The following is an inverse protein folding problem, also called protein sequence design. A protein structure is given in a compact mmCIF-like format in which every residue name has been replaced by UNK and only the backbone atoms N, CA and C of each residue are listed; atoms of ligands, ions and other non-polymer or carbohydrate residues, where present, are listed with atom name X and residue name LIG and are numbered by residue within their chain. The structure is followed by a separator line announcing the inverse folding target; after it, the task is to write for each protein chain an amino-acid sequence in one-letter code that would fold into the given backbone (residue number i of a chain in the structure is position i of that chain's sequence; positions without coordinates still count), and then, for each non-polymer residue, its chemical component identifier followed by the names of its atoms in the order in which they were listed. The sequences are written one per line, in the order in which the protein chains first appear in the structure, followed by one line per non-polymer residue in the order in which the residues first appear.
data_IF_687677977096
#
_entry.id   IF_687677977096
#
_cell.length_a   1.000
_cell.length_b   1.000
_cell.length_c   1.000
_cell.angle_alpha   90.00
_cell.angle_beta   90.00
_cell.angle_gamma   90.00
#
_symmetry.space_group_name_H-M   'P 1'
#
loop_
_entity.id
_entity.type
_entity.pdbx_description
1 polymer ?
#
# COMPACT_ATOMS: atom_id res chain seq x y z
N UNK A 1 0.18 -4.86 0.71
CA UNK A 1 -1.40 -4.09 0.85
C UNK A 1 -1.14 -3.39 1.99
N UNK A 2 -0.78 -1.74 1.82
CA UNK A 2 -0.96 -1.04 2.82
C UNK A 2 -1.55 0.18 3.30
N UNK A 3 -2.64 0.32 4.63
CA UNK A 3 -3.43 1.53 4.98
C UNK A 3 -2.42 2.93 4.89
N UNK A 4 -1.41 3.15 4.77
CA UNK A 4 -0.37 4.19 5.37
C UNK A 4 -0.61 5.51 4.40
N UNK A 5 -1.59 5.26 3.23
CA UNK A 5 -1.93 6.52 2.22
C UNK A 5 -0.72 6.83 1.27
N UNK A 6 -0.20 5.62 0.80
CA UNK A 6 0.92 5.67 0.05
C UNK A 6 0.65 6.08 -1.75
N UNK A 7 1.24 6.74 -2.32
CA UNK A 7 1.01 6.58 -3.66
C UNK A 7 2.36 7.16 -4.60
N UNK A 8 2.40 7.82 -5.47
CA UNK A 8 3.78 8.19 -6.39
C UNK A 8 3.76 9.23 -6.34
N UNK A 9 4.97 10.22 -6.24
CA UNK A 9 4.62 11.98 -7.07
C UNK A 9 3.89 12.26 -7.87
N UNK A 10 3.47 11.49 -9.29
CA UNK A 10 2.72 11.69 -10.38
C UNK A 10 1.65 11.14 -9.85
N UNK A 11 0.90 10.58 -9.38
CA UNK A 11 -0.59 10.25 -9.04
C UNK A 11 -0.91 10.91 -8.15
N UNK A 12 -2.64 11.20 -7.87
CA UNK A 12 -3.20 11.64 -7.57
C UNK A 12 -3.38 11.25 -5.75
N UNK A 13 -3.64 12.76 -4.93
CA UNK A 13 -3.51 12.37 -3.57
C UNK A 13 -4.38 11.37 -2.81
N UNK A 14 -4.74 11.46 -1.55
CA UNK A 14 -5.57 10.45 -0.84
C UNK A 14 -6.77 11.84 0.02
N UNK A 15 -8.07 11.83 -0.72
CA UNK A 15 -9.37 12.38 -0.27
C UNK A 15 -9.56 12.07 1.16
N UNK A 16 -9.54 13.09 1.74
CA UNK A 16 -10.43 12.86 3.30
C UNK A 16 -11.56 11.40 3.55
N UNK A 17 -12.29 11.25 2.46
CA UNK A 17 -12.74 10.23 2.34
C UNK A 17 -12.73 9.21 1.37
N UNK A 18 -11.30 9.38 1.23
CA UNK A 18 -11.15 8.65 -0.40
C UNK A 18 -11.10 6.95 0.01
N UNK A 19 -12.14 6.50 -0.67
CA UNK A 19 -12.42 4.58 -0.29
C UNK A 19 -11.57 4.15 -1.74
N UNK A 20 -10.91 4.61 -2.36
CA UNK A 20 -10.18 3.89 -3.88
C UNK A 20 -8.58 3.40 -3.01
N UNK A 21 -7.93 3.11 -4.06
CA UNK A 21 -6.64 2.45 -3.70
C UNK A 21 -5.66 3.28 -4.94
N UNK A 22 -4.31 3.26 -4.57
CA UNK A 22 -3.38 3.56 -5.38
C UNK A 22 -2.64 2.82 -5.83
N UNK A 23 -2.49 2.35 -6.79
CA UNK A 23 -1.07 1.52 -7.31
C UNK A 23 0.50 1.51 -7.11
N UNK A 24 1.22 0.82 -6.44
CA UNK A 24 2.52 0.92 -6.29
C UNK A 24 3.12 0.38 -7.16
N UNK A 25 3.96 0.76 -8.06
CA UNK A 25 5.29 -0.08 -8.86
C UNK A 25 6.32 0.17 -8.31
N UNK A 26 6.21 -1.69 -7.70
CA UNK A 26 7.68 -2.22 -7.43
C UNK A 26 8.97 -1.78 -7.72
N UNK A 27 9.14 -1.13 -9.29
CA UNK A 27 10.05 -0.43 -9.59
C UNK A 27 10.54 0.73 -8.94
N UNK A 28 9.63 1.17 -8.37
CA UNK A 28 10.18 2.76 -7.55
C UNK A 28 10.22 2.45 -6.10
N UNK A 29 11.06 3.61 -5.83
CA UNK A 29 10.71 3.49 -4.08
C UNK A 29 10.56 5.13 -3.60
N UNK A 30 9.86 6.23 -4.62
CA UNK A 30 9.84 6.91 -4.04
C UNK A 30 8.49 7.53 -3.77
N UNK A 31 7.85 6.60 -3.03
CA UNK A 31 6.22 6.80 -2.04
C UNK A 31 6.44 7.81 -1.24
N UNK A 32 5.22 8.96 -1.61
CA UNK A 32 5.03 10.01 -0.55
C UNK A 32 4.06 9.56 0.23
N UNK A 33 3.49 9.72 1.49
CA UNK A 33 2.21 9.52 2.33
C UNK A 33 1.54 10.72 1.62
N UNK A 34 0.11 10.63 1.82
CA UNK A 34 -1.47 12.04 1.29
C UNK A 34 -1.50 11.18 2.83
N UNK A 35 -1.33 11.39 3.88
CA UNK A 35 -2.12 11.14 4.92
C UNK A 35 -2.68 12.75 5.44
N UNK A 36 -3.88 13.32 5.54
CA UNK A 36 -4.40 13.98 5.51
C UNK A 36 -4.33 14.84 7.23
N UNK A 37 -4.14 14.00 8.38
CA UNK A 37 -4.08 14.41 9.68
C UNK A 37 -3.30 14.97 10.27
N UNK A 38 -3.36 16.40 10.83
CA UNK A 38 -2.39 16.74 11.26
C UNK A 38 -1.72 16.36 12.67
N UNK A 39 -2.17 15.26 13.02
CA UNK A 39 -1.71 13.97 14.03
C UNK A 39 -1.16 12.77 13.84
N UNK A 40 -1.08 12.88 12.18
CA UNK A 40 0.16 11.90 11.87
C UNK A 40 1.30 12.15 12.05
N UNK A 41 2.16 10.78 12.58
CA UNK A 41 3.42 10.88 12.38
C UNK A 41 4.18 10.45 11.66
N UNK A 42 4.42 11.08 10.74
CA UNK A 42 5.46 10.34 9.26
C UNK A 42 6.58 10.52 9.81
N UNK A 43 7.03 10.57 10.70
CA UNK A 43 8.78 10.57 11.17
C UNK A 43 9.14 8.71 10.73
N UNK A 44 8.58 7.94 11.36
CA UNK A 44 8.76 6.85 11.37
C UNK A 44 9.41 6.40 10.01
N UNK A 45 8.26 6.73 8.71
CA UNK A 45 8.22 6.24 7.49
C UNK A 45 9.47 7.35 6.96
N UNK A 46 9.34 8.79 7.19
CA UNK A 46 10.73 9.49 6.87
C UNK A 46 12.23 8.64 7.06
N UNK A 47 12.28 8.09 8.78
CA UNK A 47 13.35 7.43 8.71
C UNK A 47 13.53 6.17 7.86
N UNK A 48 12.18 5.25 7.92
CA UNK A 48 12.31 4.24 7.11
C UNK A 48 11.22 3.59 6.34
N UNK A 49 10.68 3.69 5.54
CA UNK A 49 9.95 3.25 5.00
C UNK A 49 9.09 1.81 5.48
N UNK A 50 10.04 0.94 5.57
CA UNK A 50 9.76 -0.30 5.86
C UNK A 50 8.89 -0.81 7.09
N UNK A 51 8.71 0.74 7.97
CA UNK A 51 8.64 0.97 9.11
C UNK A 51 6.20 0.31 8.58
N UNK A 52 6.22 0.74 7.65
CA UNK A 52 4.76 0.70 7.17
C UNK A 52 4.30 0.18 6.12
N UNK A 53 5.26 0.05 5.15
CA UNK A 53 5.27 -0.78 3.78
C UNK A 53 6.95 -1.39 3.76
N UNK A 54 7.09 -2.96 4.00
CA UNK A 54 8.24 -3.06 3.99
C UNK A 54 8.53 -4.09 3.33
N UNK A 55 8.50 -3.28 2.08
CA UNK A 55 8.61 -4.09 1.00
C UNK A 55 10.27 -4.72 0.48
N UNK A 56 11.23 -3.55 0.54
CA UNK A 56 12.85 -3.55 0.96
C UNK A 56 12.90 -5.15 1.79
N UNK A 57 12.10 -5.74 2.67
CA UNK A 57 12.34 -6.93 3.52
C UNK A 57 11.54 -7.97 2.82
N UNK A 58 10.97 -8.00 2.04
CA UNK A 58 10.30 -8.88 0.96
C UNK A 58 11.56 -8.93 -0.24
N UNK A 59 11.90 -7.85 -0.65
CA UNK A 59 13.01 -8.22 -1.72
C UNK A 59 14.15 -9.16 -1.03
N UNK A 60 14.58 -8.55 0.23
CA UNK A 60 15.69 -9.58 0.62
C UNK A 60 15.50 -11.41 1.21
N UNK A 61 13.51 -11.36 0.91
CA UNK A 61 13.31 -12.42 1.54
C UNK A 61 13.44 -13.52 0.10
N UNK A 62 12.93 -12.76 -0.70
CA UNK A 62 13.02 -13.40 -2.50
C UNK A 62 14.61 -13.32 -2.49
N UNK A 63 15.79 -12.81 -2.71
CA UNK A 63 16.81 -12.70 -2.92
C UNK A 63 17.26 -13.81 -2.12
N UNK A 64 16.96 -14.19 -0.44
CA UNK A 64 17.47 -15.21 -0.13
C UNK A 64 16.57 -16.77 -0.35
N UNK A 65 15.99 -16.92 -1.54
CA UNK A 65 14.59 -17.56 -1.96
C UNK A 65 14.26 -18.16 -0.54
N UNK A 66 13.71 -17.61 0.41
CA UNK A 66 12.74 -17.90 1.40
C UNK A 66 11.22 -17.70 0.79
N UNK A 67 11.21 -16.92 -0.28
CA UNK A 67 9.97 -16.65 -1.13
C UNK A 67 9.87 -16.44 -2.11
N UNK A 68 9.39 -16.81 -3.37
CA UNK A 68 9.42 -17.63 -4.70
C UNK A 68 9.71 -15.46 -5.41
N UNK A 69 8.88 -14.87 -4.94
CA UNK A 69 9.21 -13.47 -5.62
C UNK A 69 8.11 -12.90 -4.68
N UNK A 70 8.78 -11.43 -5.24
CA UNK A 70 7.11 -9.91 -5.04
C UNK A 70 6.75 -9.53 -5.82
N UNK A 71 5.71 -9.21 -5.86
CA UNK A 71 4.78 -8.42 -6.69
C UNK A 71 5.14 -7.22 -7.41
N UNK A 72 4.92 -7.11 -8.83
CA UNK A 72 5.40 -5.64 -9.35
C UNK A 72 4.20 -4.56 -8.87
N UNK A 73 3.37 -4.75 -8.99
CA UNK A 73 2.59 -4.29 -8.89
C UNK A 73 1.82 -4.05 -6.62
N UNK A 74 2.07 -3.67 -6.09
CA UNK A 74 1.05 -3.19 -4.56
C UNK A 74 0.24 -2.26 -4.55
N UNK A 75 -0.48 -2.05 -3.66
CA UNK A 75 -1.71 -1.37 -3.47
C UNK A 75 -1.83 -0.22 -2.51
N UNK A 76 -1.84 0.21 -2.04
CA UNK A 76 -2.03 1.31 -1.08
C UNK A 76 -3.24 2.00 -0.83
N UNK A 77 -4.09 2.15 0.72
CA UNK A 77 -5.39 2.63 0.73
C UNK A 77 -5.11 3.90 1.63
N UNK A 78 -6.45 4.95 1.64
CA UNK A 78 -6.05 5.63 3.55
C UNK A 78 -6.76 4.73 4.33
N UNK A 79 -5.69 4.79 5.41
CA UNK A 79 -6.37 3.95 6.70
C UNK A 79 -7.53 5.00 7.41
N UNK A 80 -7.54 6.22 7.60
CA UNK A 80 -8.30 6.95 7.85
C UNK A 80 -10.03 6.87 7.51
N UNK A 81 -10.44 5.77 7.62
CA UNK A 81 -12.08 5.68 6.74
C UNK A 81 -13.21 6.29 7.83
N UNK A 82 -13.87 6.63 7.34
CA UNK A 82 -15.19 7.03 8.47
C UNK A 82 -16.34 5.80 8.09
N UNK A 83 -16.15 5.33 7.05
CA UNK A 83 -17.01 4.12 6.50
C UNK A 83 -16.61 3.66 5.66
N UNK A 84 -17.03 1.96 5.93
CA UNK A 84 -16.09 0.96 5.16
C UNK A 84 -16.78 0.46 4.08
N UNK A 85 -18.43 0.61 4.04
CA UNK A 85 -19.20 0.08 3.24
C UNK A 85 -18.25 0.08 1.41
N UNK A 86 -18.01 1.10 0.88
CA UNK A 86 -17.57 1.23 -0.40
C UNK A 86 -16.45 0.41 -0.57
N UNK A 87 -15.37 0.45 0.79
CA UNK A 87 -14.31 -0.95 0.73
C UNK A 87 -14.78 -1.61 0.61
N UNK A 88 -15.51 -2.55 1.63
CA UNK A 88 -15.96 -3.74 1.57
C UNK A 88 -16.58 -4.12 0.33
N UNK A 89 -17.23 -3.57 -0.31
CA UNK A 89 -18.32 -4.45 -1.22
C UNK A 89 -17.84 -3.65 -2.75
N UNK A 90 -16.70 -2.23 -2.81
CA UNK A 90 -16.25 -2.12 -4.42
C UNK A 90 -14.57 -2.28 -4.15
N UNK A 91 -14.07 -1.38 -3.59
CA UNK A 91 -12.48 -1.03 -4.34
C UNK A 91 -11.92 -2.19 -3.74
N UNK A 92 -12.20 -2.73 -2.27
CA UNK A 92 -11.40 -4.25 -1.57
C UNK A 92 -11.59 -5.16 -2.13
N UNK A 93 -12.67 -5.82 -2.65
CA UNK A 93 -12.90 -6.62 -4.17
C UNK A 93 -12.34 -6.52 -5.25
N UNK A 94 -12.08 -5.18 -6.20
CA UNK A 94 -11.45 -4.84 -7.09
C UNK A 94 -10.00 -4.97 -7.11
N UNK A 95 -9.82 -4.43 -5.82
CA UNK A 95 -8.35 -4.87 -5.60
C UNK A 95 -7.71 -6.21 -5.41
N UNK A 96 -8.46 -6.53 -4.17
CA UNK A 96 -8.19 -8.47 -4.69
C UNK A 96 -8.14 -9.12 -5.88
N UNK A 97 -9.41 -9.01 -7.09
CA UNK A 97 -9.06 -9.23 -8.23
C UNK A 97 -7.97 -8.96 -9.20
N UNK A 98 -7.87 -7.79 -8.85
CA UNK A 98 -6.68 -6.75 -9.38
C UNK A 98 -4.95 -7.75 -9.27
N UNK A 99 -4.76 -8.20 -7.90
CA UNK A 99 -3.74 -8.78 -7.14
C UNK A 99 -3.97 -9.85 -7.64
N UNK A 100 -5.11 -10.80 -7.81
CA UNK A 100 -5.36 -12.03 -8.46
C UNK A 100 -4.53 -12.42 -9.69
N UNK A 101 -5.31 -11.62 -10.40
CA UNK A 101 -5.23 -11.70 -11.85
C UNK A 101 -2.93 -11.34 -12.22
N UNK A 102 -3.10 -10.97 -11.40
CA UNK A 102 -1.07 -10.57 -11.14
C UNK A 102 -0.61 -12.13 -10.81
N UNK A 103 -0.98 -12.84 -10.50
CA UNK A 103 -0.66 -14.69 -9.87
C UNK A 103 -0.19 -14.41 -8.32
N UNK A 104 -0.71 -13.29 -7.52
CA UNK A 104 -0.41 -12.58 -6.07
C UNK A 104 -1.55 -14.35 -5.34
N UNK A 105 -0.18 -14.57 -5.06
CA UNK A 105 -1.04 -16.27 -4.01
C UNK A 105 -0.97 -16.05 -2.48
N UNK A 106 -0.28 -14.48 -1.96
CA UNK A 106 -0.35 -14.18 -0.73
C UNK A 106 -0.16 -12.84 -0.77
N UNK A 107 -0.98 -11.78 0.26
CA UNK A 107 -1.10 -10.74 0.56
C UNK A 107 -0.78 -10.44 2.32
N UNK A 108 0.26 -9.44 2.30
CA UNK A 108 0.04 -8.91 3.54
C UNK A 108 0.13 -7.69 3.67
N UNK A 109 -1.21 -7.85 4.56
CA UNK A 109 -1.53 -6.51 5.07
C UNK A 109 -0.85 -5.84 6.06
N UNK A 110 -0.77 -4.21 5.65
CA UNK A 110 0.12 -3.63 6.78
C UNK A 110 -0.50 -2.53 7.41
N UNK A 111 -1.29 -2.31 8.66
CA UNK A 111 -2.10 -1.43 8.50
C UNK A 111 -1.26 -0.10 9.77
N UNK A 112 -2.08 1.05 9.15
CA UNK A 112 -1.66 2.07 9.47
C UNK A 112 -2.54 3.39 9.93
#
# INVERSE_FOLDING_TARGET
VTTASLHHPDQDDFEVMDTGYRVLDDSRRDYVTGHWSPNFDGSGFAYDMNTVFPVDRLDELAERGVIGRVADQHLAYAGNQFDLSAIRMDSGPAGAKFLRDQGVDVVLLTPV
#
